data_IF_472856241703
#
_entry.id   IF_472856241703
#
_cell.length_a   1.000
_cell.length_b   1.000
_cell.length_c   1.000
_cell.angle_alpha   90.00
_cell.angle_beta   90.00
_cell.angle_gamma   90.00
#
_symmetry.space_group_name_H-M   'P 1'
#
loop_
_entity.id
_entity.type
_entity.pdbx_description
1 polymer ?
#
# COMPACT_ATOMS: atom_id res chain seq x y z
N UNK A 1 8.46 -8.76 10.74
CA UNK A 1 9.97 -8.92 10.51
C UNK A 1 10.19 -7.74 9.36
N UNK A 2 11.17 -7.07 9.61
CA UNK A 2 11.61 -6.26 8.36
C UNK A 2 13.51 -6.95 7.97
N UNK A 3 13.09 -7.09 6.41
CA UNK A 3 14.05 -7.88 5.68
C UNK A 3 15.05 -6.64 5.39
N UNK A 4 15.89 -6.27 6.23
CA UNK A 4 16.86 -5.12 5.11
C UNK A 4 17.80 -5.54 4.20
N UNK A 5 16.81 -4.83 2.95
CA UNK A 5 17.39 -5.29 1.57
C UNK A 5 18.96 -4.56 1.67
N UNK A 6 19.60 -5.62 1.25
CA UNK A 6 21.08 -5.91 1.48
C UNK A 6 21.65 -7.14 2.05
N UNK A 7 21.55 -7.42 2.95
CA UNK A 7 22.33 -9.00 3.97
C UNK A 7 21.18 -10.14 4.12
N UNK A 8 20.20 -10.23 3.90
CA UNK A 8 19.14 -11.18 4.31
C UNK A 8 18.75 -11.16 5.99
N UNK A 9 19.75 -10.28 6.50
CA UNK A 9 19.17 -10.18 8.24
C UNK A 9 18.11 -10.07 8.34
N UNK A 10 17.08 -10.56 9.44
CA UNK A 10 16.03 -10.15 10.02
C UNK A 10 16.19 -9.09 11.35
N UNK A 11 15.52 -8.25 10.66
CA UNK A 11 15.36 -6.79 11.89
C UNK A 11 14.57 -6.71 12.94
N UNK A 12 14.54 -6.85 13.95
CA UNK A 12 13.34 -6.76 14.78
C UNK A 12 13.11 -5.13 15.23
N UNK A 13 11.82 -5.04 15.58
CA UNK A 13 11.66 -3.65 15.88
C UNK A 13 12.70 -3.12 16.63
N UNK A 14 12.63 -3.99 17.88
CA UNK A 14 13.27 -3.42 19.08
C UNK A 14 14.53 -2.75 18.86
N UNK A 15 15.60 -3.51 18.14
CA UNK A 15 16.69 -3.11 17.11
C UNK A 15 16.88 -2.43 16.63
N UNK A 16 15.79 -1.43 16.20
CA UNK A 16 15.84 -0.01 16.26
C UNK A 16 15.56 1.34 16.67
N UNK A 17 15.82 0.05 18.05
CA UNK A 17 15.38 1.86 19.10
C UNK A 17 16.41 2.44 19.18
N UNK A 18 16.05 3.74 19.39
CA UNK A 18 16.86 5.04 19.30
C UNK A 18 17.67 5.53 17.77
N UNK A 19 17.04 4.81 16.43
CA UNK A 19 17.86 5.25 15.35
C UNK A 19 16.83 6.10 14.27
N UNK A 20 17.65 6.29 13.24
CA UNK A 20 16.72 7.17 12.48
C UNK A 20 16.46 6.11 11.33
N UNK A 21 15.25 6.11 10.79
CA UNK A 21 14.89 5.35 9.60
C UNK A 21 13.72 6.01 8.65
N UNK A 22 14.34 5.65 7.81
CA UNK A 22 13.79 5.85 5.92
C UNK A 22 12.77 5.06 5.57
N UNK A 23 11.56 5.49 5.07
CA UNK A 23 10.62 4.42 4.69
C UNK A 23 10.38 5.31 3.49
N UNK A 24 10.31 4.02 2.01
CA UNK A 24 9.68 4.18 1.03
C UNK A 24 8.45 4.56 1.09
N UNK A 25 8.03 6.11 0.94
CA UNK A 25 6.07 6.02 1.70
C UNK A 25 5.11 5.71 0.42
N UNK A 26 5.99 5.16 -1.15
CA UNK A 26 4.58 5.18 -2.28
C UNK A 26 4.87 2.91 -1.97
N UNK A 27 6.12 2.70 -1.58
CA UNK A 27 6.18 1.15 -1.71
C UNK A 27 5.18 1.03 0.02
N UNK A 28 5.58 1.90 0.85
CA UNK A 28 4.55 1.67 2.10
C UNK A 28 3.22 1.65 1.59
N UNK A 29 2.67 3.07 1.14
CA UNK A 29 1.24 2.98 0.92
C UNK A 29 0.86 1.85 0.13
N UNK A 30 1.02 1.23 -0.69
CA UNK A 30 0.61 0.53 -1.50
C UNK A 30 0.93 -0.89 -1.02
N UNK A 31 1.89 -1.55 0.18
CA UNK A 31 1.62 -2.18 0.51
C UNK A 31 0.36 -2.44 1.73
N UNK A 32 -0.27 -1.30 2.20
CA UNK A 32 -1.49 -1.23 2.89
C UNK A 32 -2.36 -1.05 2.18
N UNK A 33 -2.33 -0.30 1.11
CA UNK A 33 -3.62 -1.08 0.16
C UNK A 33 -3.91 -2.46 0.03
N UNK A 34 -2.90 -2.95 -0.36
CA UNK A 34 -3.52 -4.95 -0.78
C UNK A 34 -3.50 -5.24 0.16
N UNK A 35 -3.84 -4.50 1.73
CA UNK A 35 -4.69 -5.40 3.42
C UNK A 35 -5.76 -4.66 3.23
N UNK A 36 -5.72 -3.45 2.28
CA UNK A 36 -7.66 -3.55 2.21
C UNK A 36 -8.21 -4.21 1.02
N UNK A 37 -9.46 -4.39 1.79
CA UNK A 37 -10.42 -4.67 0.76
C UNK A 37 -10.87 -4.35 -0.77
N UNK A 38 -10.98 -4.22 -2.05
CA UNK A 38 -10.71 -4.23 -2.97
C UNK A 38 -11.92 -2.78 -2.55
N UNK A 39 -12.99 -2.89 -2.46
CA UNK A 39 -14.54 -2.29 -2.25
C UNK A 39 -13.95 -1.16 -1.15
N UNK A 40 -13.13 -0.98 -0.22
CA UNK A 40 -12.35 -0.04 0.61
C UNK A 40 -12.00 1.30 -0.24
N UNK A 41 -10.93 0.67 -1.35
CA UNK A 41 -9.82 1.83 -2.11
C UNK A 41 -11.12 2.34 -3.09
N UNK A 42 -11.88 1.46 -3.70
CA UNK A 42 -12.87 2.15 -5.01
C UNK A 42 -13.65 2.99 -4.50
N UNK A 43 -14.27 2.67 -3.51
CA UNK A 43 -15.29 3.67 -2.59
C UNK A 43 -15.12 4.70 -1.61
N UNK A 44 -13.47 4.84 -2.05
CA UNK A 44 -12.87 5.91 -1.29
C UNK A 44 -13.18 5.93 0.36
N UNK A 45 -13.13 4.99 1.41
CA UNK A 45 -14.13 5.04 2.51
C UNK A 45 -12.29 5.32 2.97
N UNK A 46 -11.56 6.79 3.76
CA UNK A 46 -10.70 7.01 4.22
C UNK A 46 -10.27 6.91 5.56
N UNK A 47 -11.26 6.59 6.31
CA UNK A 47 -11.45 6.21 7.88
C UNK A 47 -10.96 5.17 7.77
N UNK A 48 -11.23 3.82 6.90
CA UNK A 48 -10.36 2.18 6.97
C UNK A 48 -8.96 2.48 6.51
N UNK A 49 -8.61 3.59 5.78
CA UNK A 49 -7.35 3.75 5.31
C UNK A 49 -6.59 4.10 6.46
N UNK A 50 -6.75 5.12 6.78
CA UNK A 50 -6.28 6.10 8.13
C UNK A 50 -5.69 5.09 9.55
N UNK A 51 -6.82 3.76 9.74
CA UNK A 51 -6.53 3.21 10.26
C UNK A 51 -5.68 2.17 10.66
N UNK A 52 -5.69 2.03 9.08
CA UNK A 52 -4.59 0.58 9.32
C UNK A 52 -3.01 1.29 9.16
N UNK A 53 -3.19 2.30 8.27
CA UNK A 53 -1.99 3.22 8.01
C UNK A 53 -1.27 3.44 9.95
N UNK A 54 -2.00 3.66 10.54
CA UNK A 54 -1.82 3.79 12.09
C UNK A 54 -1.36 2.95 12.24
N UNK A 55 -1.93 1.82 12.54
CA UNK A 55 -1.66 0.76 13.01
C UNK A 55 -0.20 -0.06 12.48
N UNK A 56 0.34 0.05 12.04
CA UNK A 56 1.95 0.39 10.65
C UNK A 56 2.70 0.83 11.55
N UNK A 57 2.27 2.24 11.53
CA UNK A 57 3.15 3.56 11.50
C UNK A 57 3.60 3.54 13.28
N UNK A 58 2.64 3.38 14.05
CA UNK A 58 2.52 3.92 15.45
C UNK A 58 3.63 3.15 15.98
N UNK A 59 4.30 1.51 15.99
CA UNK A 59 5.02 0.81 16.48
C UNK A 59 7.01 1.50 16.31
N UNK A 60 6.80 2.27 14.92
CA UNK A 60 8.56 2.60 14.84
C UNK A 60 8.42 4.18 15.38
N UNK A 61 7.30 5.13 15.71
CA UNK A 61 7.12 6.24 16.01
C UNK A 61 7.76 6.14 17.47
N UNK A 62 7.14 5.10 18.27
CA UNK A 62 7.09 4.81 19.90
C UNK A 62 8.80 4.41 19.78
N UNK A 63 9.21 3.61 18.91
CA UNK A 63 10.10 2.69 19.36
C UNK A 63 11.85 3.86 18.49
N UNK A 64 11.94 4.68 17.40
CA UNK A 64 12.83 4.99 16.62
C UNK A 64 12.81 6.27 17.39
N UNK A 65 14.19 6.78 17.24
CA UNK A 65 13.88 8.75 17.53
C UNK A 65 13.68 9.40 16.27
N UNK A 66 13.44 8.97 15.26
CA UNK A 66 12.47 9.46 14.01
C UNK A 66 12.76 8.50 12.91
N UNK A 67 11.61 8.70 12.02
CA UNK A 67 10.93 7.87 11.44
C UNK A 67 10.68 8.71 10.03
N UNK A 68 11.32 8.99 9.01
CA UNK A 68 10.96 9.77 7.88
C UNK A 68 10.15 8.65 6.78
N UNK A 69 9.45 9.30 6.21
CA UNK A 69 8.50 8.66 4.89
C UNK A 69 9.29 9.80 3.88
N UNK A 70 9.34 9.04 2.72
CA UNK A 70 9.91 9.61 1.56
C UNK A 70 8.85 9.13 -0.08
N UNK A 71 8.54 10.23 -0.17
CA UNK A 71 7.81 10.15 -1.57
C UNK A 71 8.99 10.71 -2.71
N UNK A 72 7.99 9.46 -4.27
CA UNK A 72 9.42 9.84 -5.11
C UNK A 72 8.24 10.78 -5.62
N UNK A 73 9.45 11.95 -6.08
CA UNK A 73 8.99 13.05 -6.88
C UNK A 73 8.23 12.91 -8.28
N UNK A 74 8.80 13.40 -9.25
CA UNK A 74 8.68 13.70 -10.16
C UNK A 74 9.16 12.56 -11.15
N UNK A 75 7.92 11.95 -11.92
CA UNK A 75 9.17 10.76 -12.60
C UNK A 75 10.25 11.07 -13.81
N UNK A 76 11.29 9.76 -13.41
CA UNK A 76 12.44 9.86 -14.34
C UNK A 76 12.06 9.48 -15.69
N UNK A 77 12.46 10.31 -16.74
CA UNK A 77 11.97 10.18 -18.70
C UNK A 77 12.46 8.50 -18.40
N UNK A 78 13.46 8.34 -18.14
CA UNK A 78 14.14 6.56 -17.92
C UNK A 78 13.08 5.25 -17.65
N UNK A 79 12.19 6.02 -16.97
CA UNK A 79 11.27 5.08 -16.54
C UNK A 79 10.00 5.02 -17.16
N UNK A 80 9.36 6.01 -18.34
CA UNK A 80 8.80 6.05 -19.02
C UNK A 80 8.08 4.76 -19.55
N UNK A 81 8.56 3.92 -20.14
CA UNK A 81 8.61 2.38 -20.61
C UNK A 81 7.85 1.53 -19.89
N UNK A 82 8.17 0.91 -18.36
CA UNK A 82 8.07 1.00 -17.04
C UNK A 82 6.41 1.16 -16.93
N UNK A 83 6.36 2.63 -17.07
CA UNK A 83 5.32 3.37 -16.42
C UNK A 83 4.06 2.79 -17.33
N UNK A 84 4.19 3.18 -18.36
CA UNK A 84 3.06 2.30 -19.24
C UNK A 84 2.62 0.98 -19.10
N UNK A 85 3.64 -0.20 -19.21
CA UNK A 85 3.36 -1.13 -18.66
C UNK A 85 2.52 -1.82 -17.54
N UNK A 86 3.32 -0.91 -16.47
CA UNK A 86 2.44 -0.55 -15.29
C UNK A 86 0.88 -0.50 -14.84
N UNK A 87 0.75 1.08 -15.75
CA UNK A 87 -0.67 1.26 -15.93
C UNK A 87 -1.70 0.05 -17.24
N UNK A 88 -0.70 -0.53 -18.09
CA UNK A 88 -1.58 -1.16 -19.19
C UNK A 88 -2.46 -2.32 -18.51
N UNK A 89 -1.13 -3.04 -17.01
CA UNK A 89 -1.74 -3.87 -15.95
C UNK A 89 -2.56 -3.58 -14.76
N UNK A 90 -2.62 -2.26 -14.80
CA UNK A 90 -3.45 -1.74 -13.43
C UNK A 90 -4.71 -1.68 -14.22
N UNK A 91 -4.94 -1.02 -15.70
CA UNK A 91 -6.18 -1.09 -16.33
C UNK A 91 -6.55 -2.30 -16.61
N UNK A 92 -6.31 -3.47 -16.91
CA UNK A 92 -6.67 -4.97 -16.77
C UNK A 92 -7.51 -5.10 -15.31
N UNK A 93 -6.99 -4.86 -14.63
CA UNK A 93 -7.66 -5.50 -12.98
C UNK A 93 -8.31 -4.47 -12.88
N UNK A 94 -8.35 -3.07 -12.85
CA UNK A 94 -9.62 -2.52 -12.97
C UNK A 94 -10.87 -2.64 -13.39
N UNK A 95 -10.68 -3.00 -14.52
CA UNK A 95 -12.01 -3.97 -15.51
C UNK A 95 -12.26 -5.34 -14.34
N UNK A 96 -11.81 -5.66 -14.31
CA UNK A 96 -12.04 -6.87 -13.59
C UNK A 96 -12.76 -7.07 -12.69
N UNK A 97 -12.57 -5.80 -11.61
CA UNK A 97 -12.68 -5.78 -10.33
C UNK A 97 -14.15 -4.77 -10.42
N UNK A 98 -14.22 -4.58 -11.40
CA UNK A 98 -16.03 -3.67 -11.90
C UNK A 98 -16.63 -4.76 -11.75
N UNK A 99 -15.76 -5.69 -13.17
CA UNK A 99 -16.89 -6.70 -13.89
C UNK A 99 -17.76 -7.68 -12.43
N UNK A 100 -16.49 -8.15 -11.37
CA UNK A 100 -16.73 -9.20 -10.52
C UNK A 100 -17.87 -8.20 -9.44
N UNK A 101 -17.45 -6.83 -8.95
CA UNK A 101 -18.70 -5.89 -7.77
C UNK A 101 -20.10 -6.49 -8.76
N UNK A 102 -20.07 -5.83 -10.40
CA UNK A 102 -21.01 -5.79 -10.75
C UNK A 102 -21.91 -7.27 -10.76
N UNK A 103 -21.30 -8.78 -10.91
CA UNK A 103 -21.40 -9.74 -10.78
C UNK A 103 -22.22 -10.11 -9.33
N UNK A 104 -21.67 -9.63 -7.99
CA UNK A 104 -21.90 -9.80 -7.06
C UNK A 104 -23.42 -8.39 -6.57
N UNK A 105 -23.59 -7.40 -7.23
CA UNK A 105 -24.97 -6.84 -6.55
C UNK A 105 -25.97 -6.81 -7.55
N UNK A 106 -25.51 -7.77 -9.08
CA UNK A 106 -27.03 -8.10 -9.35
C UNK A 106 -27.80 -9.92 -8.42
N UNK A 107 -27.14 -10.20 -7.62
CA UNK A 107 -28.17 -10.89 -6.78
C UNK A 107 -29.24 -10.85 -5.97
N UNK A 108 -28.85 -9.60 -5.21
CA UNK A 108 -30.12 -9.66 -4.40
C UNK A 108 -31.72 -8.91 -5.25
N UNK A 109 -31.61 -8.63 -6.42
CA UNK A 109 -32.42 -8.08 -7.48
C UNK A 109 -33.77 -8.82 -7.97
N UNK A 110 -32.97 -10.27 -8.26
CA UNK A 110 -33.57 -11.57 -8.92
C UNK A 110 -34.47 -12.32 -7.90
N UNK A 111 -34.54 -11.81 -6.63
CA UNK A 111 -35.38 -12.48 -5.78
C UNK A 111 -36.62 -11.34 -4.94
N UNK A 112 -37.87 -11.28 -5.95
CA UNK A 112 -38.77 -10.12 -6.01
C UNK A 112 -39.52 -11.26 -7.06
#
# INVERSE_FOLDING_TARGET
LFKAIGAGQQIRLQDLKGKRIIIDGFNFAFQMAKRLAPSVLLNNQPGKSCIEFKKFVEPFVKTCSYVFLVFDGQQLPTKSIISIQRQKQQDKFLVQVKEEVAKNNLSPLAKK
#
